data_IF_902339822969
#
_entry.id   IF_902339822969
#
_cell.length_a   1.000
_cell.length_b   1.000
_cell.length_c   1.000
_cell.angle_alpha   90.00
_cell.angle_beta   90.00
_cell.angle_gamma   90.00
#
_symmetry.space_group_name_H-M   'P 1'
#
loop_
_entity.id
_entity.type
_entity.pdbx_description
1 polymer ?
#
# COMPACT_ATOMS: atom_id res chain seq x y z
N UNK A 1 25.86 26.85 39.90
CA UNK A 1 27.48 26.44 39.97
C UNK A 1 27.49 24.94 39.63
N UNK A 2 28.43 24.80 38.83
CA UNK A 2 29.03 23.73 38.66
C UNK A 2 30.42 23.88 38.95
N UNK A 3 30.86 23.05 39.94
CA UNK A 3 32.20 23.13 40.69
C UNK A 3 33.48 22.73 39.61
N UNK A 4 34.70 23.52 39.60
CA UNK A 4 35.54 23.26 38.21
C UNK A 4 36.37 22.09 39.42
N UNK A 5 36.32 20.73 38.73
CA UNK A 5 37.33 19.92 39.36
C UNK A 5 38.64 20.12 38.92
N UNK A 6 39.45 20.32 39.80
CA UNK A 6 41.01 20.39 39.66
C UNK A 6 41.59 19.26 39.75
N UNK A 7 42.78 18.53 38.81
CA UNK A 7 43.63 17.05 39.09
C UNK A 7 44.70 17.34 39.51
N UNK A 8 45.48 16.88 40.45
CA UNK A 8 47.23 17.13 40.40
C UNK A 8 47.98 16.48 39.82
N UNK A 9 48.73 16.90 39.10
CA UNK A 9 49.53 15.68 38.57
C UNK A 9 51.44 15.91 38.92
N UNK A 10 51.95 15.22 38.16
CA UNK A 10 53.62 14.71 38.33
C UNK A 10 53.67 16.82 37.81
N UNK A 11 53.22 16.87 37.17
CA UNK A 11 53.79 18.49 36.54
C UNK A 11 53.06 19.97 37.30
N UNK A 12 52.20 19.76 38.16
CA UNK A 12 51.14 20.80 38.49
C UNK A 12 49.50 20.53 38.73
N UNK A 13 48.93 21.71 39.19
CA UNK A 13 47.56 21.63 38.83
C UNK A 13 46.88 21.77 37.12
N UNK A 14 45.91 20.69 36.77
CA UNK A 14 45.55 20.71 35.66
C UNK A 14 44.26 20.74 35.79
N UNK A 15 43.31 21.50 34.96
CA UNK A 15 42.31 22.28 34.72
C UNK A 15 41.89 20.57 34.10
N UNK A 16 40.75 20.02 34.48
CA UNK A 16 39.44 18.88 33.93
C UNK A 16 39.30 19.37 32.70
N UNK A 17 39.27 19.27 31.59
CA UNK A 17 38.62 19.67 30.53
C UNK A 17 37.07 18.50 30.51
N UNK A 18 36.18 18.88 30.25
CA UNK A 18 35.36 18.37 30.43
C UNK A 18 34.90 17.61 29.08
N UNK A 19 34.63 16.12 28.62
CA UNK A 19 34.72 15.56 27.38
C UNK A 19 33.67 16.14 26.18
N UNK A 20 34.30 15.66 25.39
CA UNK A 20 34.24 16.30 24.14
C UNK A 20 32.49 15.68 23.34
N UNK A 21 32.57 16.16 22.41
CA UNK A 21 31.58 16.75 21.85
C UNK A 21 29.74 16.15 22.14
N UNK A 22 28.98 16.56 21.97
CA UNK A 22 27.42 16.21 22.11
C UNK A 22 27.32 15.59 20.83
N UNK A 23 27.41 14.12 21.09
CA UNK A 23 26.80 13.54 20.33
C UNK A 23 25.24 13.99 19.98
N UNK A 24 24.14 14.23 20.35
CA UNK A 24 23.10 15.11 20.33
C UNK A 24 23.11 16.18 18.86
N UNK A 25 24.07 16.26 18.39
CA UNK A 25 24.47 17.03 17.23
C UNK A 25 24.51 16.89 15.94
N UNK A 26 24.20 15.25 15.78
CA UNK A 26 24.63 14.53 13.86
C UNK A 26 23.38 14.10 13.46
N UNK A 27 22.08 14.95 13.57
CA UNK A 27 21.06 14.89 12.39
C UNK A 27 20.68 16.20 13.15
N UNK A 28 21.04 16.79 11.42
CA UNK A 28 19.86 18.20 11.46
C UNK A 28 18.38 18.22 11.19
N UNK A 29 17.77 18.94 12.39
CA UNK A 29 16.82 18.91 12.72
C UNK A 29 16.29 19.27 11.24
N UNK A 30 16.27 20.10 10.67
CA UNK A 30 15.99 20.26 9.32
C UNK A 30 16.15 19.45 8.25
N UNK A 31 17.38 18.44 8.08
CA UNK A 31 17.14 16.76 7.18
C UNK A 31 16.40 16.17 7.85
N UNK A 32 15.98 15.78 9.06
CA UNK A 32 14.79 14.75 9.34
C UNK A 32 13.60 16.13 8.80
N UNK A 33 13.53 16.70 8.69
CA UNK A 33 11.99 17.66 8.04
C UNK A 33 11.88 17.41 7.13
N UNK A 34 13.19 17.32 6.45
CA UNK A 34 13.69 16.94 4.52
C UNK A 34 13.00 15.94 3.91
N UNK A 35 12.82 15.01 4.93
CA UNK A 35 12.57 13.42 4.71
C UNK A 35 11.06 13.39 3.71
N UNK A 36 11.34 12.82 2.65
CA UNK A 36 10.08 12.54 1.42
C UNK A 36 9.91 10.84 2.29
N UNK A 37 8.65 11.09 2.73
CA UNK A 37 7.94 9.90 3.10
C UNK A 37 6.73 9.51 2.21
N UNK A 38 6.93 7.96 1.55
CA UNK A 38 5.63 7.95 0.58
C UNK A 38 4.97 6.32 1.69
N UNK A 39 3.49 6.50 1.89
CA UNK A 39 2.54 5.86 2.61
C UNK A 39 2.54 5.01 0.90
N UNK A 40 1.92 3.38 1.27
CA UNK A 40 1.91 2.17 0.80
C UNK A 40 0.91 1.47 1.10
N UNK A 41 -0.13 1.27 0.39
CA UNK A 41 -1.04 -0.10 0.48
C UNK A 41 -1.91 -0.49 -0.38
N UNK A 42 -2.51 -1.62 -0.56
CA UNK A 42 -3.02 -2.76 -1.45
C UNK A 42 -4.69 -2.95 -1.20
N UNK A 43 -5.00 -3.01 -2.46
CA UNK A 43 -6.47 -3.46 -2.72
C UNK A 43 -6.75 -4.49 -3.64
N UNK A 44 -7.77 -5.50 -2.86
CA UNK A 44 -8.00 -6.54 -3.83
C UNK A 44 -7.06 -7.67 -3.82
N UNK A 45 -6.79 -8.62 -2.33
CA UNK A 45 -6.09 -9.76 -2.21
C UNK A 45 -6.72 -10.80 -2.13
N UNK A 46 -8.48 -10.51 -1.47
CA UNK A 46 -8.92 -11.32 -1.05
C UNK A 46 -9.93 -12.50 -2.69
N UNK A 47 -10.43 -11.20 -3.45
CA UNK A 47 -11.28 -11.35 -4.62
C UNK A 47 -10.89 -12.16 -5.43
N UNK A 48 -12.66 -13.59 -6.02
CA UNK A 48 -11.83 -14.75 -6.84
C UNK A 48 -11.57 -14.06 -8.09
N UNK A 49 -11.84 -12.62 -8.38
CA UNK A 49 -11.74 -11.98 -9.48
C UNK A 49 -11.51 -11.03 -9.80
N UNK A 50 -10.49 -10.36 -11.05
CA UNK A 50 -9.93 -8.80 -11.14
C UNK A 50 -8.12 -8.91 -10.70
N UNK A 51 -7.58 -7.73 -10.62
CA UNK A 51 -6.03 -7.79 -10.22
C UNK A 51 -6.26 -6.98 -9.15
N UNK A 52 -5.13 -7.46 -8.44
CA UNK A 52 -4.67 -6.52 -7.10
C UNK A 52 -4.22 -5.50 -7.94
N UNK A 53 -4.48 -3.71 -6.54
CA UNK A 53 -3.91 -2.93 -7.00
C UNK A 53 -3.08 -2.58 -5.76
N UNK A 54 -2.08 -1.56 -6.08
CA UNK A 54 -1.16 -0.60 -4.89
C UNK A 54 -1.39 0.29 -5.12
N UNK A 55 -1.19 1.99 -4.44
CA UNK A 55 -0.96 3.01 -4.48
C UNK A 55 -0.07 3.20 -3.83
N UNK A 56 1.23 4.05 -4.33
CA UNK A 56 1.75 4.86 -3.51
C UNK A 56 1.66 6.71 -2.88
N UNK A 57 2.04 7.17 -2.11
CA UNK A 57 1.54 8.69 -1.91
C UNK A 57 2.54 9.14 -1.03
N UNK A 58 3.10 10.32 -1.43
CA UNK A 58 3.54 11.42 -0.74
C UNK A 58 2.84 12.22 -0.17
N UNK A 59 2.01 12.87 0.53
CA UNK A 59 1.73 13.86 1.03
C UNK A 59 2.24 15.62 0.83
N UNK A 60 1.41 16.37 1.16
CA UNK A 60 2.20 17.52 1.01
C UNK A 60 2.17 18.12 2.50
N UNK A 61 2.91 18.48 3.45
CA UNK A 61 2.87 19.17 4.82
C UNK A 61 1.81 20.67 4.48
N UNK A 62 2.37 21.38 3.29
CA UNK A 62 1.49 22.38 3.16
C UNK A 62 0.10 22.52 2.39
N UNK A 63 -0.63 21.42 2.20
CA UNK A 63 -1.54 20.98 1.84
C UNK A 63 -2.33 20.18 2.14
N UNK A 64 -2.47 19.81 3.35
CA UNK A 64 -3.41 18.99 4.24
C UNK A 64 -4.78 18.60 3.98
N UNK A 65 -4.88 17.48 3.94
CA UNK A 65 -6.34 16.39 3.24
C UNK A 65 -7.24 15.91 4.29
N UNK A 66 -7.98 16.87 4.96
CA UNK A 66 -9.08 16.35 5.77
C UNK A 66 -10.00 14.94 5.84
N UNK A 67 -10.11 14.41 6.76
CA UNK A 67 -10.88 13.40 6.34
C UNK A 67 -10.25 11.69 5.98
N UNK A 68 -9.21 11.90 5.86
CA UNK A 68 -8.21 10.71 5.18
C UNK A 68 -8.20 9.45 6.88
N UNK A 69 -8.63 8.56 6.15
CA UNK A 69 -8.89 7.52 6.99
C UNK A 69 -8.75 5.89 6.34
N UNK A 70 -9.06 5.11 7.09
CA UNK A 70 -8.90 3.57 6.39
C UNK A 70 -10.04 3.31 5.65
N UNK A 71 -9.81 3.53 4.42
CA UNK A 71 -10.72 3.02 3.26
C UNK A 71 -11.61 2.63 3.08
N UNK A 72 -11.37 1.18 4.37
CA UNK A 72 -12.55 0.07 4.27
C UNK A 72 -13.58 0.79 5.47
N UNK A 73 -13.58 1.57 6.50
CA UNK A 73 -14.27 1.87 7.18
C UNK A 73 -15.19 3.64 6.64
N UNK A 74 -14.58 4.32 5.47
CA UNK A 74 -14.80 4.94 4.98
C UNK A 74 -16.00 4.64 3.89
N UNK A 75 -17.67 5.42 3.70
CA UNK A 75 -18.54 5.35 2.19
C UNK A 75 -17.64 5.11 1.07
N UNK A 76 -18.39 4.42 0.37
CA UNK A 76 -17.72 4.75 -1.41
C UNK A 76 -18.05 6.36 -2.09
N UNK A 77 -19.34 6.97 -1.92
CA UNK A 77 -19.05 8.10 -1.78
C UNK A 77 -17.97 9.20 -1.03
N UNK A 78 -17.30 9.10 0.13
CA UNK A 78 -16.29 9.84 1.00
C UNK A 78 -14.85 9.16 0.32
N UNK A 79 -14.70 8.02 -0.01
CA UNK A 79 -13.57 8.02 -0.80
C UNK A 79 -13.48 8.66 -2.71
N UNK A 80 -15.16 8.07 -2.86
CA UNK A 80 -14.83 8.81 -4.54
C UNK A 80 -14.71 10.57 -4.43
N UNK A 81 -15.21 11.27 -3.36
CA UNK A 81 -14.73 12.87 -3.00
C UNK A 81 -13.34 13.10 -2.81
N UNK A 82 -12.45 11.84 -1.72
CA UNK A 82 -11.19 12.25 -1.06
C UNK A 82 -10.76 11.85 -2.59
N UNK A 83 -10.16 10.48 -3.80
CA UNK A 83 -9.41 10.27 -4.16
C UNK A 83 -8.65 11.33 -5.34
N UNK A 84 -9.83 12.00 -6.06
CA UNK A 84 -9.57 13.26 -6.58
C UNK A 84 -8.62 14.53 -5.65
N UNK A 85 -9.34 14.59 -4.68
CA UNK A 85 -8.51 14.99 -3.27
C UNK A 85 -7.02 15.02 -3.30
N UNK A 86 -6.39 13.62 -2.93
CA UNK A 86 -5.46 13.05 -2.70
C UNK A 86 -4.67 13.13 -4.10
N UNK A 87 -4.86 13.34 -5.05
CA UNK A 87 -3.90 13.10 -6.88
C UNK A 87 -3.58 14.73 -6.99
N UNK A 88 -4.71 15.80 -6.74
CA UNK A 88 -4.31 17.25 -6.79
C UNK A 88 -3.57 17.41 -5.81
N UNK A 89 -3.91 17.00 -4.87
CA UNK A 89 -2.92 17.65 -3.35
C UNK A 89 -1.36 16.79 -2.80
N UNK A 90 -1.29 15.54 -2.88
CA UNK A 90 -0.20 15.03 -2.53
C UNK A 90 1.16 15.80 -3.71
N UNK A 91 2.28 15.64 -3.38
CA UNK A 91 2.90 15.73 -3.85
C UNK A 91 3.41 15.23 -4.96
N UNK A 92 3.32 13.58 -4.67
CA UNK A 92 3.06 12.50 -5.81
C UNK A 92 2.10 11.67 -5.36
N UNK A 93 2.04 10.92 -6.09
CA UNK A 93 1.51 9.46 -6.26
C UNK A 93 1.90 8.52 -7.20
N UNK A 94 1.32 7.46 -7.24
CA UNK A 94 1.16 6.16 -8.48
C UNK A 94 0.14 5.18 -7.87
N UNK A 95 -0.39 5.36 -8.85
CA UNK A 95 -1.23 3.30 -8.94
C UNK A 95 -0.90 2.90 -9.52
N UNK A 96 -0.72 1.07 -9.17
CA UNK A 96 -0.14 0.29 -10.07
C UNK A 96 -1.25 -1.27 -9.77
N UNK A 97 -1.11 -1.81 -10.83
CA UNK A 97 -1.68 -3.02 -10.82
C UNK A 97 -1.24 -4.26 -10.99
N UNK A 98 -1.42 -5.93 -10.74
CA UNK A 98 -1.21 -7.06 -11.27
C UNK A 98 -2.31 -7.40 -11.63
N UNK A 99 -2.25 -7.95 -12.90
CA UNK A 99 -3.27 -8.93 -13.59
C UNK A 99 -3.44 -10.12 -13.46
N UNK A 100 -4.74 -10.93 -13.44
CA UNK A 100 -4.81 -12.11 -12.98
C UNK A 100 -3.72 -13.81 -13.21
N UNK A 101 -3.40 -13.09 -14.82
CA UNK A 101 -2.18 -14.20 -15.13
C UNK A 101 -1.29 -13.67 -14.08
N UNK A 102 -0.35 -13.07 -13.54
CA UNK A 102 0.32 -12.68 -12.96
C UNK A 102 0.21 -13.03 -11.60
N UNK A 103 -1.26 -12.62 -10.96
CA UNK A 103 -1.74 -13.20 -9.92
C UNK A 103 -1.27 -15.01 -9.50
N UNK A 104 -2.10 -15.51 -11.01
CA UNK A 104 -1.60 -16.96 -10.60
C UNK A 104 -0.76 -18.00 -11.07
N UNK A 105 0.50 -17.07 -11.58
CA UNK A 105 1.68 -17.17 -11.77
C UNK A 105 2.66 -16.62 -10.57
N UNK A 106 2.66 -16.05 -9.25
CA UNK A 106 3.46 -15.18 -8.74
C UNK A 106 2.58 -15.76 -7.19
N UNK A 107 1.32 -16.17 -7.02
CA UNK A 107 0.76 -15.88 -6.14
C UNK A 107 0.55 -15.10 -5.55
N UNK A 108 -0.76 -14.84 -4.86
CA UNK A 108 -1.31 -13.50 -4.06
C UNK A 108 -0.36 -12.36 -3.66
N UNK A 109 0.60 -12.97 -2.77
CA UNK A 109 1.44 -12.37 -2.00
C UNK A 109 2.50 -11.76 -3.07
N UNK A 110 3.37 -12.86 -3.41
CA UNK A 110 4.23 -11.70 -4.18
C UNK A 110 3.34 -10.45 -5.65
N UNK A 111 2.45 -11.48 -6.15
CA UNK A 111 1.46 -10.30 -7.01
C UNK A 111 1.45 -8.89 -5.98
N UNK A 112 0.99 -8.64 -4.43
CA UNK A 112 1.02 -7.74 -4.14
C UNK A 112 2.40 -6.98 -4.03
N UNK A 113 3.42 -7.60 -3.63
CA UNK A 113 4.69 -7.24 -3.19
C UNK A 113 5.10 -6.33 -4.83
N UNK A 114 4.91 -6.85 -5.91
CA UNK A 114 4.75 -6.48 -7.32
C UNK A 114 3.94 -5.41 -7.58
N UNK A 115 2.98 -5.12 -6.82
CA UNK A 115 1.88 -4.28 -7.00
C UNK A 115 2.62 -2.93 -6.17
N UNK A 116 2.64 -3.28 -5.14
CA UNK A 116 3.08 -2.30 -4.25
C UNK A 116 5.02 -1.85 -5.14
N UNK A 117 5.53 -2.84 -5.26
CA UNK A 117 6.89 -2.18 -5.59
C UNK A 117 6.69 -1.25 -7.04
N UNK A 118 5.94 -1.96 -8.12
CA UNK A 118 5.54 -1.17 -9.15
C UNK A 118 4.91 0.47 -8.92
N UNK A 119 3.72 0.55 -7.47
CA UNK A 119 3.53 1.90 -7.34
C UNK A 119 4.75 2.59 -6.78
N UNK A 120 5.41 2.37 -6.19
CA UNK A 120 7.28 3.18 -5.72
C UNK A 120 7.48 3.74 -6.48
N UNK A 121 8.14 2.79 -7.29
CA UNK A 121 8.94 2.69 -8.39
C UNK A 121 8.18 3.84 -9.50
N UNK A 122 6.90 3.64 -9.53
CA UNK A 122 6.21 4.79 -10.55
C UNK A 122 6.32 6.40 -9.89
N UNK A 123 6.58 6.68 -8.56
CA UNK A 123 6.72 7.80 -8.14
C UNK A 123 7.30 8.84 -9.07
N UNK A 124 6.76 10.01 -9.73
CA UNK A 124 7.66 11.02 -10.20
C UNK A 124 8.63 11.75 -9.40
N UNK A 125 8.61 11.92 -7.59
CA UNK A 125 9.24 12.03 -6.61
C UNK A 125 10.24 10.86 -5.83
N UNK A 126 11.10 10.09 -5.59
CA UNK A 126 11.60 9.32 -5.22
C UNK A 126 11.59 9.23 -3.74
N UNK A 127 11.05 8.32 -2.92
CA UNK A 127 10.90 8.66 -1.53
C UNK A 127 12.29 8.34 -0.89
N UNK A 128 12.52 8.97 0.45
CA UNK A 128 13.93 8.57 1.19
C UNK A 128 13.15 7.19 2.40
N UNK A 129 12.12 7.17 2.64
CA UNK A 129 11.35 6.12 3.71
C UNK A 129 9.59 5.97 2.79
N UNK A 130 9.53 4.55 2.82
CA UNK A 130 8.32 4.04 2.34
C UNK A 130 7.83 3.31 3.88
N UNK A 131 6.33 3.64 4.08
CA UNK A 131 5.88 3.22 5.15
C UNK A 131 4.56 2.03 4.22
N UNK A 132 4.52 1.45 4.44
CA UNK A 132 3.77 0.33 3.83
C UNK A 132 3.03 -0.40 5.02
N UNK A 133 1.65 -0.73 5.08
CA UNK A 133 0.80 -1.44 5.64
C UNK A 133 0.75 -3.02 5.57
N UNK A 134 0.61 -3.35 7.09
CA UNK A 134 0.98 -4.76 7.45
C UNK A 134 2.45 -5.13 7.96
N UNK A 135 3.00 -6.02 7.21
CA UNK A 135 4.05 -6.56 8.48
C UNK A 135 5.26 -7.42 7.39
N UNK A 136 4.95 -6.58 5.64
CA UNK A 136 5.60 -7.45 4.62
C UNK A 136 6.01 -6.12 3.82
N UNK A 137 7.72 -6.27 3.14
CA UNK A 137 7.65 -5.21 1.95
C UNK A 137 8.29 -6.06 0.93
N UNK A 138 8.10 -5.03 -0.28
CA UNK A 138 8.53 -5.98 -1.07
C UNK A 138 10.22 -5.07 -0.82
N UNK A 139 11.68 -5.90 -1.58
CA UNK A 139 12.57 -4.80 -1.67
C UNK A 139 12.35 -3.79 -2.17
N UNK A 140 12.98 -2.69 -1.68
CA UNK A 140 12.86 -1.35 -2.44
C UNK A 140 14.35 -0.82 -2.09
N UNK A 141 15.08 0.39 -2.80
CA UNK A 141 16.43 0.92 -3.47
C UNK A 141 16.31 1.63 -2.32
N UNK A 142 14.88 1.98 -1.78
CA UNK A 142 14.55 3.32 -0.17
C UNK A 142 14.42 2.51 1.07
N UNK A 143 14.55 3.05 2.05
CA UNK A 143 14.46 2.75 3.27
C UNK A 143 12.76 2.47 3.22
N UNK A 144 12.39 0.90 4.32
CA UNK A 144 11.34 0.41 4.32
C UNK A 144 10.92 0.59 5.89
N UNK A 145 9.67 0.80 6.00
CA UNK A 145 9.24 0.43 7.55
C UNK A 145 7.36 -0.46 7.50
N UNK A 146 7.16 -1.22 7.75
CA UNK A 146 5.99 -1.70 7.90
C UNK A 146 5.59 -1.43 9.15
N UNK A 147 4.34 -0.94 9.03
CA UNK A 147 3.26 -0.67 9.98
C UNK A 147 2.04 -1.20 9.85
N UNK A 148 1.62 -2.50 11.28
CA UNK A 148 0.59 -2.96 11.24
C UNK A 148 -0.66 -1.91 11.37
N UNK A 149 -1.89 -2.25 10.39
CA UNK A 149 -3.11 -1.38 10.62
C UNK A 149 -2.86 0.02 10.65
N UNK A 150 -1.66 0.31 9.76
CA UNK A 150 -1.35 2.03 9.16
C UNK A 150 -1.90 2.64 8.26
N UNK A 151 -2.80 1.97 7.95
CA UNK A 151 -4.40 2.63 7.49
C UNK A 151 -4.75 3.37 8.04
N UNK A 152 -5.13 3.04 9.08
CA UNK A 152 -5.67 3.64 10.08
C UNK A 152 -4.91 5.12 11.34
N UNK A 153 -3.71 5.03 11.52
CA UNK A 153 -2.38 5.30 11.74
C UNK A 153 -1.60 6.44 11.11
N UNK A 154 -0.93 6.13 9.64
CA UNK A 154 -0.37 6.78 9.14
C UNK A 154 -0.85 7.56 7.86
N UNK A 155 -1.70 8.20 7.64
CA UNK A 155 -1.97 9.65 6.32
C UNK A 155 -1.54 9.34 5.35
N UNK A 156 -0.96 9.25 5.35
CA UNK A 156 -0.13 8.21 3.87
C UNK A 156 -0.55 7.34 3.31
N UNK A 157 -0.49 6.10 4.36
CA UNK A 157 -0.62 5.11 4.27
C UNK A 157 -2.34 5.20 4.04
N UNK A 158 -2.71 6.01 4.66
CA UNK A 158 -4.52 6.09 4.17
C UNK A 158 -5.08 6.40 3.09
N UNK A 159 -4.12 7.35 2.81
CA UNK A 159 -4.01 7.75 1.00
C UNK A 159 -4.25 6.87 0.28
N UNK A 160 -3.33 5.92 0.62
CA UNK A 160 -2.78 4.84 -0.62
C UNK A 160 -3.82 3.56 -0.58
N UNK A 161 -4.57 3.98 0.39
CA UNK A 161 -5.55 2.68 0.62
C UNK A 161 -6.52 3.26 -0.18
N UNK A 162 -6.81 4.82 -0.16
CA UNK A 162 -8.17 5.24 -0.91
C UNK A 162 -7.81 4.68 -2.20
N UNK A 163 -6.64 5.28 -2.69
CA UNK A 163 -6.53 5.17 -4.14
C UNK A 163 -5.76 3.78 -4.84
N UNK A 164 -5.92 3.32 -4.12
CA UNK A 164 -5.75 1.79 -4.54
C UNK A 164 -7.33 1.38 -4.56
N UNK A 165 -7.86 1.52 -3.66
CA UNK A 165 -9.45 0.58 -3.23
C UNK A 165 -9.96 1.66 -4.71
N UNK A 166 -10.23 2.78 -4.69
CA UNK A 166 -11.34 3.54 -5.48
C UNK A 166 -10.50 2.82 -7.02
N UNK A 167 -9.33 2.96 -7.46
CA UNK A 167 -9.14 2.45 -9.43
C UNK A 167 -9.46 0.91 -9.29
N UNK A 168 -9.49 0.16 -8.18
CA UNK A 168 -9.70 -1.13 -8.24
C UNK A 168 -10.89 -1.42 -8.51
N UNK A 169 -11.96 -0.26 -7.42
CA UNK A 169 -13.41 -0.60 -7.79
C UNK A 169 -13.72 -0.16 -9.59
N UNK A 170 -13.15 0.99 -9.58
CA UNK A 170 -13.58 1.69 -11.15
C UNK A 170 -12.90 0.04 -12.31
N UNK A 171 -12.02 -0.96 -12.06
CA UNK A 171 -11.80 -1.45 -12.98
C UNK A 171 -12.87 -2.85 -12.75
N UNK A 172 -13.52 -3.12 -11.37
CA UNK A 172 -14.05 -3.76 -11.43
C UNK A 172 -15.56 -3.55 -12.15
N UNK A 173 -16.17 -2.04 -12.08
CA UNK A 173 -17.28 -1.59 -12.76
C UNK A 173 -17.01 -1.79 -14.16
N UNK A 174 -15.97 -1.44 -15.00
CA UNK A 174 -15.24 -1.80 -16.39
C UNK A 174 -15.22 -3.41 -16.29
N UNK A 175 -14.77 -3.90 -15.45
CA UNK A 175 -14.93 -5.59 -15.74
C UNK A 175 -16.36 -6.03 -16.00
N UNK A 176 -17.46 -5.26 -15.21
CA UNK A 176 -18.97 -6.05 -15.15
C UNK A 176 -19.44 -5.40 -16.51
N UNK A 177 -19.43 -4.51 -17.55
CA UNK A 177 -19.67 -4.39 -18.46
C UNK A 177 -19.53 -5.20 -19.35
N UNK A 178 -18.77 -5.57 -19.63
CA UNK A 178 -17.75 -7.09 -20.61
C UNK A 178 -17.94 -7.98 -20.10
N UNK A 179 -18.67 -8.70 -18.57
CA UNK A 179 -18.85 -9.64 -17.82
C UNK A 179 -20.26 -9.13 -17.06
N UNK A 180 -21.23 -9.13 -17.57
CA UNK A 180 -22.39 -8.35 -16.67
C UNK A 180 -23.12 -10.11 -15.77
N UNK A 181 -22.90 -10.95 -16.48
CA UNK A 181 -23.46 -12.05 -15.58
C UNK A 181 -22.48 -12.21 -14.55
N UNK A 182 -21.86 -12.17 -13.68
CA UNK A 182 -20.71 -12.31 -12.43
C UNK A 182 -21.45 -10.89 -11.56
N UNK A 183 -22.01 -9.73 -11.88
CA UNK A 183 -22.16 -9.01 -10.86
C UNK A 183 -20.87 -8.39 -10.29
N UNK A 184 -19.85 -7.90 -11.11
CA UNK A 184 -18.59 -7.34 -10.40
C UNK A 184 -18.80 -5.97 -9.89
N UNK A 185 -19.73 -5.07 -10.48
CA UNK A 185 -19.91 -3.66 -10.00
C UNK A 185 -20.53 -3.81 -8.51
N UNK A 186 -21.28 -4.77 -7.45
CA UNK A 186 -21.66 -4.66 -6.87
C UNK A 186 -20.61 -5.26 -5.60
N UNK A 187 -20.34 -6.44 -6.28
CA UNK A 187 -19.23 -7.57 -5.02
C UNK A 187 -17.85 -7.38 -5.33
N UNK A 188 -17.42 -6.61 -6.13
CA UNK A 188 -16.08 -6.07 -6.72
C UNK A 188 -15.39 -7.62 -6.78
N UNK A 189 -15.45 -8.15 -7.48
CA UNK A 189 -14.61 -9.76 -7.38
C UNK A 189 -14.96 -10.53 -5.81
N UNK A 190 -15.33 -10.56 -5.31
CA UNK A 190 -15.44 -11.14 -3.52
C UNK A 190 -16.38 -12.25 -3.96
N UNK A 191 -15.91 -13.58 -3.33
CA UNK A 191 -16.47 -15.03 -3.86
C UNK A 191 -18.12 -15.01 -2.92
N UNK A 192 -18.59 -13.51 -3.27
CA UNK A 192 -20.31 -13.79 -2.84
C UNK A 192 -21.16 -14.74 -3.09
N UNK A 193 -22.52 -14.99 -2.32
CA UNK A 193 -23.44 -16.22 -2.77
C UNK A 193 -23.99 -16.25 -4.20
N UNK A 194 -23.89 -15.15 -4.80
CA UNK A 194 -24.65 -14.60 -6.10
C UNK A 194 -23.12 -15.10 -7.00
N UNK A 195 -21.81 -14.36 -7.10
CA UNK A 195 -20.68 -14.72 -7.62
C UNK A 195 -20.73 -16.36 -8.20
N UNK A 196 -20.79 -17.14 -6.94
CA UNK A 196 -20.56 -18.79 -6.55
C UNK A 196 -21.28 -19.12 -7.31
N UNK A 197 -22.82 -19.15 -7.47
CA UNK A 197 -23.40 -19.34 -8.11
C UNK A 197 -23.56 -18.75 -9.50
N UNK A 198 -22.97 -17.41 -10.32
CA UNK A 198 -22.61 -17.39 -11.39
C UNK A 198 -21.44 -17.92 -11.96
N UNK A 199 -20.37 -18.64 -11.49
CA UNK A 199 -19.51 -18.91 -11.42
C UNK A 199 -19.91 -20.42 -11.56
N UNK A 200 -20.84 -21.40 -11.27
CA UNK A 200 -21.35 -22.67 -11.25
C UNK A 200 -22.03 -22.76 -12.76
N UNK A 201 -22.34 -21.85 -12.86
CA UNK A 201 -23.93 -21.92 -13.91
C UNK A 201 -22.79 -21.54 -15.34
N UNK A 202 -22.41 -20.60 -15.07
CA UNK A 202 -21.44 -19.93 -16.48
C UNK A 202 -19.59 -20.08 -16.71
N UNK A 203 -19.50 -20.44 -15.44
CA UNK A 203 -17.67 -21.28 -15.06
C UNK A 203 -16.94 -19.74 -15.53
N UNK A 204 -15.57 -20.09 -15.28
CA UNK A 204 -14.97 -18.66 -15.20
C UNK A 204 -14.74 -17.84 -15.91
N UNK A 205 -14.83 -16.43 -16.25
CA UNK A 205 -14.04 -15.77 -17.46
C UNK A 205 -12.69 -15.28 -17.42
N UNK A 206 -11.62 -14.72 -18.23
CA UNK A 206 -10.53 -14.79 -17.77
C UNK A 206 -10.21 -13.61 -16.92
N UNK A 207 -11.00 -12.79 -16.11
CA UNK A 207 -10.51 -12.09 -15.35
C UNK A 207 -11.14 -13.18 -14.09
N UNK A 208 -10.55 -13.86 -13.71
CA UNK A 208 -11.04 -15.27 -12.64
C UNK A 208 -9.90 -15.49 -12.15
N UNK A 209 -9.23 -15.38 -11.14
CA UNK A 209 -7.89 -15.96 -10.75
C UNK A 209 -8.07 -17.51 -10.46
N UNK A 210 -7.73 -18.31 -11.66
CA UNK A 210 -7.60 -19.91 -11.65
C UNK A 210 -7.35 -20.72 -10.54
N UNK A 211 -5.67 -19.98 -10.32
CA UNK A 211 -5.45 -20.68 -8.69
C UNK A 211 -6.17 -20.44 -7.79
N UNK A 212 -6.76 -19.44 -7.41
CA UNK A 212 -7.93 -19.61 -6.16
C UNK A 212 -9.02 -20.46 -6.66
N UNK A 213 -9.21 -21.05 -4.96
CA UNK A 213 -10.37 -21.63 -4.88
C UNK A 213 -11.37 -20.35 -4.38
N UNK A 214 -12.62 -21.39 -4.75
CA UNK A 214 -13.34 -21.95 -5.72
C UNK A 214 -12.93 -22.38 -6.62
N UNK A 215 -12.62 -21.06 -7.35
CA UNK A 215 -12.14 -20.82 -9.28
C UNK A 215 -11.33 -22.30 -9.85
N UNK A 216 -10.43 -22.88 -8.96
CA UNK A 216 -9.68 -24.13 -9.57
C UNK A 216 -10.79 -24.99 -9.95
N UNK A 217 -12.00 -25.32 -9.01
CA UNK A 217 -12.71 -26.46 -8.44
C UNK A 217 -13.42 -26.37 -9.93
N UNK A 218 -13.83 -25.14 -10.58
CA UNK A 218 -14.86 -25.11 -11.23
C UNK A 218 -14.15 -25.54 -12.35
N UNK A 219 -13.43 -25.32 -13.08
CA UNK A 219 -12.30 -25.13 -13.88
C UNK A 219 -12.47 -27.36 -14.40
N UNK A 220 -11.90 -27.94 -13.13
CA UNK A 220 -12.08 -29.20 -12.81
C UNK A 220 -13.16 -30.02 -12.89
N UNK A 221 -14.50 -29.53 -12.98
CA UNK A 221 -15.86 -30.16 -13.50
C UNK A 221 -16.07 -30.30 -14.68
N UNK A 222 -15.54 -28.96 -15.62
CA UNK A 222 -15.49 -28.83 -16.87
C UNK A 222 -14.76 -29.73 -17.85
N UNK A 223 -13.90 -30.07 -16.72
CA UNK A 223 -12.96 -31.36 -17.69
C UNK A 223 -14.04 -32.93 -17.68
N UNK A 224 -14.40 -32.97 -16.93
CA UNK A 224 -14.91 -34.40 -16.22
C UNK A 224 -16.01 -34.61 -17.47
N UNK A 225 -16.61 -33.43 -18.03
CA UNK A 225 -17.90 -33.53 -18.80
C UNK A 225 -18.07 -33.80 -20.00
N UNK A 226 -16.58 -34.26 -20.77
CA UNK A 226 -16.20 -34.76 -21.55
C UNK A 226 -15.97 -35.97 -21.87
N UNK A 227 -17.68 -36.79 -22.92
CA UNK A 227 -17.52 -38.26 -23.16
C UNK A 227 -16.34 -39.18 -23.68
#
# INVERSE_FOLDING_TARGET
>A
MAEKGWVQTDFGWAAMESPGPDLAGVFDAAALLSMIVAGVDEAGRGPLAGPVYAAAVVLDPERPIDGLNDSKVLSEQARDELAPLIRERARAWCVASVGVVEIDTLNILNATMLAMRRAVEGLALPPDLVQIDGNRAPALSCRVQTVIGGDAQVQAISAASILAKTARDAELVRLHEVYPMYGFDRHKGYGTPHHLRCLLEHGPCPEHRRSFEPVRRSLLRDTDSYP
#
